data_IF_250924876141
#
_entry.id   IF_250924876141
#
_cell.length_a   1.000
_cell.length_b   1.000
_cell.length_c   1.000
_cell.angle_alpha   90.00
_cell.angle_beta   90.00
_cell.angle_gamma   90.00
#
_symmetry.space_group_name_H-M   'P 1'
#
loop_
_entity.id
_entity.type
_entity.pdbx_description
1 polymer ?
#
# COMPACT_ATOMS: atom_id res chain seq x y z
N UNK A 1 -8.77 9.46 -34.84
CA UNK A 1 -7.53 9.18 -34.53
C UNK A 1 -6.74 8.73 -35.62
N UNK A 2 -5.65 9.24 -36.34
CA UNK A 2 -4.76 8.89 -37.14
C UNK A 2 -4.19 7.27 -36.54
N UNK A 3 -4.80 6.14 -37.56
CA UNK A 3 -4.14 4.56 -36.92
C UNK A 3 -2.66 4.90 -37.29
N UNK A 4 -2.01 4.58 -35.81
CA UNK A 4 -0.26 4.62 -35.95
C UNK A 4 0.00 3.34 -35.99
N UNK A 5 -0.64 2.28 -36.06
CA UNK A 5 -0.19 0.48 -35.95
C UNK A 5 0.62 0.88 -37.14
N UNK A 6 1.83 -0.03 -37.15
CA UNK A 6 2.51 -0.67 -38.24
C UNK A 6 1.88 -1.85 -38.18
N UNK A 7 0.73 -2.54 -38.87
CA UNK A 7 0.32 -3.82 -39.08
C UNK A 7 0.99 -4.74 -38.61
N UNK A 8 2.68 -4.98 -39.62
CA UNK A 8 3.36 -5.83 -39.38
C UNK A 8 3.98 -5.87 -37.85
N UNK A 9 4.14 -5.34 -37.38
CA UNK A 9 5.03 -5.08 -35.88
C UNK A 9 4.48 -4.59 -34.99
N UNK A 10 3.33 -4.16 -34.78
CA UNK A 10 2.66 -3.88 -33.73
C UNK A 10 1.62 -4.46 -32.80
N UNK A 11 1.71 -4.76 -31.38
CA UNK A 11 1.35 -5.92 -30.49
C UNK A 11 -0.39 -5.44 -30.37
N UNK A 12 -1.45 -5.93 -30.98
CA UNK A 12 -2.81 -5.65 -30.29
C UNK A 12 -3.10 -5.37 -28.97
N UNK A 13 -2.48 -6.59 -27.93
CA UNK A 13 -2.59 -7.24 -26.68
C UNK A 13 -1.61 -7.30 -25.92
N UNK A 14 -1.59 -7.79 -24.62
CA UNK A 14 -0.20 -7.60 -23.44
C UNK A 14 0.20 -9.29 -24.15
N UNK A 15 -0.63 -10.00 -25.05
CA UNK A 15 -0.12 -11.72 -24.61
C UNK A 15 0.61 -11.74 -25.94
N UNK A 16 -0.05 -10.70 -27.00
CA UNK A 16 0.51 -10.70 -28.51
C UNK A 16 2.12 -10.07 -28.20
N UNK A 17 2.21 -8.90 -26.97
CA UNK A 17 3.36 -8.57 -26.59
C UNK A 17 4.32 -9.68 -25.86
N UNK A 18 3.99 -10.31 -25.05
CA UNK A 18 4.69 -11.18 -24.19
C UNK A 18 5.21 -12.43 -25.31
N UNK A 19 4.49 -13.07 -26.20
CA UNK A 19 4.79 -13.65 -27.54
C UNK A 19 5.89 -13.34 -28.28
N UNK A 20 5.61 -12.03 -28.24
CA UNK A 20 6.64 -11.01 -29.53
C UNK A 20 8.18 -11.13 -28.88
N UNK A 21 8.17 -10.90 -27.45
CA UNK A 21 9.30 -10.79 -26.57
C UNK A 21 10.02 -12.04 -26.46
N UNK A 22 9.32 -13.26 -26.41
CA UNK A 22 9.77 -14.90 -26.13
C UNK A 22 9.94 -15.36 -27.52
N UNK A 23 9.71 -14.82 -28.73
CA UNK A 23 10.08 -15.45 -30.22
C UNK A 23 11.11 -14.83 -30.32
N UNK A 24 11.57 -13.55 -30.38
CA UNK A 24 12.56 -12.54 -30.23
C UNK A 24 13.84 -12.63 -29.45
N UNK A 25 13.85 -13.35 -28.56
CA UNK A 25 14.55 -13.85 -27.21
C UNK A 25 15.37 -12.39 -26.51
N UNK A 26 14.02 -11.57 -26.24
CA UNK A 26 13.74 -10.36 -25.58
C UNK A 26 14.30 -10.26 -24.19
N UNK A 27 14.85 -11.27 -23.67
CA UNK A 27 15.18 -11.49 -22.26
C UNK A 27 15.69 -10.02 -20.92
N UNK A 28 15.88 -9.53 -22.07
CA UNK A 28 16.62 -8.34 -21.02
C UNK A 28 15.28 -7.09 -21.17
N UNK A 29 13.87 -7.15 -21.24
CA UNK A 29 12.81 -6.71 -21.27
C UNK A 29 11.99 -6.33 -19.80
N UNK A 30 11.99 -5.66 -19.04
CA UNK A 30 11.66 -5.73 -18.24
C UNK A 30 10.23 -5.22 -18.04
N UNK A 31 8.81 -5.68 -17.91
CA UNK A 31 7.44 -5.00 -17.89
C UNK A 31 6.78 -4.72 -16.04
N UNK A 32 5.92 -4.41 -15.86
CA UNK A 32 5.30 -4.17 -14.73
C UNK A 32 3.96 -3.45 -15.22
N UNK A 33 2.59 -4.26 -14.72
CA UNK A 33 1.33 -3.73 -14.59
C UNK A 33 1.03 -2.32 -14.46
N UNK A 34 0.52 -1.68 -15.28
CA UNK A 34 0.08 -0.14 -15.03
C UNK A 34 -1.27 -0.10 -14.72
N UNK A 35 -1.68 0.22 -13.42
CA UNK A 35 -2.93 0.34 -12.55
C UNK A 35 -3.72 1.73 -12.85
N UNK A 36 -2.77 2.78 -12.93
CA UNK A 36 -3.46 4.08 -13.44
C UNK A 36 -4.09 4.03 -14.94
N UNK A 37 -4.38 2.97 -15.67
CA UNK A 37 -4.13 2.59 -17.24
C UNK A 37 -6.01 1.87 -16.87
N UNK A 38 -6.69 2.13 -17.95
CA UNK A 38 -8.08 1.78 -17.76
C UNK A 38 -8.36 0.21 -17.68
N UNK A 39 -7.12 -0.34 -17.97
CA UNK A 39 -7.91 -2.14 -18.13
C UNK A 39 -6.51 -2.52 -17.70
N UNK A 40 -6.01 -2.42 -16.63
CA UNK A 40 -5.13 -3.23 -15.81
C UNK A 40 -5.92 -4.42 -15.89
N UNK A 41 -5.83 -5.50 -16.42
CA UNK A 41 -6.71 -7.16 -15.78
C UNK A 41 -5.38 -8.02 -16.69
N UNK A 42 -4.87 -8.53 -14.89
CA UNK A 42 -3.47 -9.18 -15.43
C UNK A 42 -3.73 -11.07 -15.20
N UNK A 43 -5.68 -11.15 -15.00
CA UNK A 43 -5.94 -12.08 -15.64
C UNK A 43 -5.96 -12.69 -17.12
N UNK A 44 -6.21 -11.74 -17.87
CA UNK A 44 -6.32 -11.75 -18.85
C UNK A 44 -5.18 -12.05 -19.47
N UNK A 45 -4.18 -11.17 -19.35
CA UNK A 45 -2.70 -11.22 -19.54
C UNK A 45 -1.68 -11.26 -18.78
N UNK A 46 -0.40 -12.26 -17.94
CA UNK A 46 0.20 -12.10 -17.79
C UNK A 46 1.45 -12.92 -18.13
N UNK A 47 2.72 -12.45 -18.02
CA UNK A 47 4.22 -13.38 -18.38
C UNK A 47 4.69 -12.74 -17.72
N UNK A 48 5.25 -13.72 -16.16
CA UNK A 48 6.15 -13.53 -14.91
C UNK A 48 7.51 -13.84 -15.49
N UNK A 49 8.00 -13.46 -16.75
CA UNK A 49 9.10 -14.04 -17.47
C UNK A 49 9.65 -12.41 -17.63
N UNK A 50 8.57 -11.63 -17.96
CA UNK A 50 8.79 -10.50 -18.19
C UNK A 50 8.28 -9.28 -17.45
N UNK A 51 6.65 -9.50 -16.84
CA UNK A 51 6.05 -8.83 -15.81
C UNK A 51 6.39 -9.07 -14.74
N UNK A 52 7.74 -8.58 -14.10
CA UNK A 52 8.27 -8.86 -12.55
C UNK A 52 7.46 -8.39 -11.60
N UNK A 53 6.84 -7.47 -11.87
CA UNK A 53 6.23 -6.18 -10.65
C UNK A 53 4.88 -5.53 -11.14
N UNK A 54 4.25 -5.10 -10.10
CA UNK A 54 2.49 -4.71 -10.36
C UNK A 54 2.94 -2.95 -9.67
N UNK A 55 2.08 -2.33 -10.69
CA UNK A 55 2.03 -0.97 -10.01
C UNK A 55 1.10 -1.16 -8.55
N UNK A 56 1.11 -0.51 -7.39
CA UNK A 56 0.20 -0.08 -6.57
C UNK A 56 -0.48 0.96 -6.25
N UNK A 57 0.19 2.01 -6.70
CA UNK A 57 0.03 3.56 -6.36
C UNK A 57 0.45 4.12 -7.71
N UNK A 58 -0.19 5.48 -8.24
CA UNK A 58 0.17 6.52 -8.72
C UNK A 58 -0.72 7.64 -8.15
N UNK A 59 -0.59 8.60 -9.27
CA UNK A 59 -1.16 9.88 -8.95
C UNK A 59 -2.82 9.85 -9.00
N UNK A 60 -2.94 9.06 -9.49
CA UNK A 60 -4.69 8.10 -9.84
C UNK A 60 -5.56 7.62 -8.85
N UNK A 61 -4.56 7.23 -7.54
CA UNK A 61 -4.94 6.59 -7.04
C UNK A 61 -3.87 5.52 -6.20
N UNK A 62 -5.13 4.48 -5.09
CA UNK A 62 -3.64 3.41 -4.71
C UNK A 62 -5.00 1.76 -5.12
N UNK A 63 -4.13 0.80 -5.74
CA UNK A 63 -4.92 -0.27 -6.09
C UNK A 63 -4.61 -1.51 -5.48
N UNK A 64 -4.53 -1.58 -4.00
CA UNK A 64 -4.24 -3.01 -4.04
C UNK A 64 -4.65 -4.11 -4.58
N UNK A 65 -5.98 -4.23 -4.67
CA UNK A 65 -6.99 -5.02 -5.12
C UNK A 65 -5.98 -5.88 -6.28
N UNK A 66 -5.26 -4.94 -7.25
CA UNK A 66 -4.42 -5.26 -8.14
C UNK A 66 -3.24 -6.66 -7.62
N UNK A 67 -2.73 -6.09 -6.77
CA UNK A 67 -1.57 -6.95 -6.35
C UNK A 67 -2.75 -8.30 -5.52
N UNK A 68 -3.95 -7.94 -5.06
CA UNK A 68 -4.57 -8.92 -4.51
C UNK A 68 -4.84 -9.92 -5.44
N UNK A 69 -5.13 -9.16 -6.52
CA UNK A 69 -5.59 -10.38 -8.25
C UNK A 69 -4.04 -11.25 -8.09
N UNK A 70 -2.86 -10.14 -8.17
CA UNK A 70 -1.54 -11.27 -8.43
C UNK A 70 -1.53 -12.26 -7.28
N UNK A 71 -1.83 -12.17 -6.04
CA UNK A 71 -1.59 -13.18 -5.10
C UNK A 71 -2.96 -14.18 -4.99
N UNK A 72 -4.09 -14.12 -5.76
CA UNK A 72 -5.14 -15.41 -6.07
C UNK A 72 -4.55 -15.68 -7.13
N UNK A 73 -4.11 -15.72 -7.98
CA UNK A 73 -3.26 -16.33 -9.08
C UNK A 73 -2.24 -16.87 -9.09
N UNK A 74 -1.47 -17.16 -7.92
CA UNK A 74 -0.42 -17.26 -7.68
C UNK A 74 1.30 -16.70 -8.43
N UNK A 75 0.83 -15.36 -8.67
CA UNK A 75 2.37 -14.75 -9.69
C UNK A 75 2.78 -14.30 -8.38
N UNK A 76 4.70 -14.46 -9.08
CA UNK A 76 5.27 -13.44 -7.75
C UNK A 76 5.77 -12.44 -8.74
N UNK A 77 5.59 -11.48 -8.05
CA UNK A 77 5.60 -10.25 -8.48
C UNK A 77 6.50 -9.09 -7.66
N UNK A 78 6.93 -7.97 -7.86
CA UNK A 78 7.90 -6.96 -6.41
C UNK A 78 6.37 -5.90 -6.68
N UNK A 79 6.54 -5.14 -6.10
CA UNK A 79 5.70 -4.27 -6.05
C UNK A 79 5.90 -2.45 -6.14
N UNK A 80 5.85 -2.22 -7.29
CA UNK A 80 6.14 -0.77 -7.61
C UNK A 80 5.09 0.60 -6.99
N UNK A 81 5.51 1.70 -7.19
CA UNK A 81 4.53 2.76 -7.53
C UNK A 81 5.04 4.16 -8.47
N UNK A 82 4.41 4.44 -8.86
CA UNK A 82 5.14 5.86 -9.89
C UNK A 82 4.41 6.90 -9.68
N UNK A 83 5.05 8.02 -10.34
CA UNK A 83 3.55 9.30 -9.91
C UNK A 83 3.10 9.22 -11.19
N UNK A 84 2.73 8.84 -12.27
CA UNK A 84 1.80 8.85 -13.68
C UNK A 84 1.19 10.29 -13.52
N UNK A 85 2.07 11.87 -13.52
CA UNK A 85 1.94 12.86 -13.33
C UNK A 85 1.89 13.92 -14.61
N UNK A 86 1.63 13.23 -15.74
CA UNK A 86 1.21 14.01 -16.58
C UNK A 86 1.51 15.31 -17.23
N UNK A 87 2.58 15.79 -16.52
CA UNK A 87 3.19 17.07 -16.40
C UNK A 87 4.61 17.06 -17.21
N UNK A 88 5.45 16.01 -17.79
CA UNK A 88 6.87 16.36 -18.24
C UNK A 88 7.89 16.61 -17.10
N UNK A 89 7.44 16.70 -16.17
CA UNK A 89 8.68 17.04 -14.99
C UNK A 89 9.20 15.70 -14.00
N UNK A 90 9.92 14.77 -14.30
CA UNK A 90 10.69 13.82 -13.77
C UNK A 90 10.45 13.94 -12.41
N UNK A 91 10.25 13.16 -11.27
CA UNK A 91 10.85 13.47 -9.84
C UNK A 91 10.16 14.31 -9.11
N UNK A 92 9.32 15.49 -10.07
CA UNK A 92 8.57 16.72 -9.52
C UNK A 92 6.65 16.12 -9.43
N UNK A 93 6.76 15.26 -8.63
CA UNK A 93 4.80 14.66 -8.23
C UNK A 93 4.31 15.40 -6.90
N UNK A 94 3.14 16.38 -7.31
CA UNK A 94 3.25 16.83 -6.14
C UNK A 94 1.41 17.22 -5.99
N UNK A 95 0.63 17.37 -5.17
CA UNK A 95 -0.94 17.53 -4.94
C UNK A 95 -1.31 18.39 -5.67
N UNK A 96 -2.38 18.23 -6.34
CA UNK A 96 -3.33 18.89 -7.35
C UNK A 96 -2.67 18.62 -8.94
N UNK A 97 -2.06 17.84 -8.84
CA UNK A 97 -1.51 17.27 -10.26
C UNK A 97 -2.48 16.28 -10.78
N UNK A 98 -3.40 15.71 -10.45
CA UNK A 98 -3.89 15.00 -10.84
C UNK A 98 -5.65 15.40 -10.15
N UNK A 99 -6.70 14.95 -11.21
CA UNK A 99 -8.22 15.03 -10.72
C UNK A 99 -8.83 14.63 -9.43
N UNK A 100 -8.03 13.36 -9.17
CA UNK A 100 -8.25 12.28 -8.01
C UNK A 100 -7.55 13.30 -6.60
N UNK A 101 -6.56 14.10 -6.56
CA UNK A 101 -5.95 14.77 -5.29
C UNK A 101 -5.01 13.50 -4.63
N UNK A 102 -4.48 12.63 -5.71
CA UNK A 102 -3.33 11.91 -5.16
C UNK A 102 -2.32 12.65 -5.20
N UNK A 103 -1.15 12.17 -4.62
CA UNK A 103 0.18 12.45 -5.25
C UNK A 103 0.86 11.39 -5.79
N UNK A 104 1.46 11.70 -6.71
CA UNK A 104 2.53 10.43 -7.41
C UNK A 104 3.48 9.40 -6.41
N UNK A 105 3.37 8.04 -6.47
CA UNK A 105 4.30 7.31 -6.14
C UNK A 105 5.84 7.15 -6.13
N UNK A 106 6.41 6.52 -5.80
CA UNK A 106 7.47 6.41 -6.04
C UNK A 106 8.03 4.82 -5.57
N UNK A 107 9.46 4.26 -6.06
CA UNK A 107 9.81 3.27 -5.84
C UNK A 107 11.09 3.36 -5.81
N UNK A 108 10.90 2.95 -4.30
CA UNK A 108 12.60 2.55 -3.82
C UNK A 108 13.21 0.87 -4.06
N UNK A 109 14.67 1.67 -5.03
CA UNK A 109 15.54 0.18 -5.41
C UNK A 109 16.42 0.03 -4.58
N UNK A 110 16.61 -0.86 -3.90
CA UNK A 110 17.75 -1.78 -3.09
C UNK A 110 18.75 -2.20 -3.83
N UNK A 111 19.68 -0.80 -4.02
CA UNK A 111 20.35 -1.30 -4.61
C UNK A 111 22.15 -0.93 -4.34
N UNK A 112 23.21 -1.11 -4.52
CA UNK A 112 24.53 -1.37 -3.83
C UNK A 112 25.13 0.08 -4.45
N UNK A 113 24.79 0.27 -5.77
CA UNK A 113 24.89 1.61 -6.77
C UNK A 113 23.94 2.33 -7.22
N UNK A 114 24.09 3.31 -8.39
CA UNK A 114 23.33 4.10 -8.73
C UNK A 114 23.62 4.22 -10.16
N UNK A 115 23.31 2.71 -10.87
CA UNK A 115 23.66 2.19 -11.84
C UNK A 115 22.56 1.64 -12.84
N UNK A 116 22.26 1.58 -13.81
CA UNK A 116 21.56 1.51 -14.77
C UNK A 116 21.48 -0.60 -14.58
N UNK A 117 22.27 -0.67 -14.86
CA UNK A 117 22.42 -2.37 -14.93
C UNK A 117 21.82 -3.24 -13.50
N UNK A 118 22.72 -2.19 -12.23
CA UNK A 118 21.84 -2.25 -10.85
C UNK A 118 20.38 -2.24 -10.46
N UNK A 119 19.59 -1.05 -11.45
CA UNK A 119 18.65 -0.43 -10.98
C UNK A 119 17.67 -2.02 -11.83
N UNK A 120 17.87 -2.39 -13.00
CA UNK A 120 17.24 -3.91 -13.47
C UNK A 120 17.80 -4.61 -13.13
N UNK A 121 18.31 -5.16 -12.73
CA UNK A 121 18.89 -6.61 -12.12
C UNK A 121 17.81 -6.69 -10.74
N UNK A 122 17.83 -5.34 -9.86
CA UNK A 122 17.13 -4.97 -8.85
C UNK A 122 15.56 -5.25 -9.07
N UNK A 123 14.97 -5.01 -10.02
CA UNK A 123 13.66 -4.97 -10.58
C UNK A 123 13.25 -6.48 -11.11
N UNK A 124 14.04 -6.83 -11.99
CA UNK A 124 14.21 -8.37 -12.25
C UNK A 124 14.40 -9.34 -11.14
N UNK A 125 15.15 -8.86 -9.53
CA UNK A 125 14.78 -9.73 -8.52
C UNK A 125 13.97 -8.85 -7.27
N UNK A 126 13.01 -8.44 -7.95
CA UNK A 126 12.05 -7.71 -7.05
C UNK A 126 12.06 -6.82 -5.61
N UNK A 127 13.22 -6.50 -5.76
CA UNK A 127 14.47 -5.90 -4.52
C UNK A 127 14.26 -4.43 -4.41
N UNK A 128 12.77 -4.24 -3.99
CA UNK A 128 12.66 -2.44 -4.11
C UNK A 128 11.12 -2.91 -3.09
N UNK A 129 10.62 -1.36 -2.89
CA UNK A 129 9.17 -1.14 -2.29
C UNK A 129 8.84 -0.19 -2.94
N UNK A 130 7.66 -0.10 -2.81
CA UNK A 130 6.43 1.38 -3.29
C UNK A 130 5.87 2.18 -1.86
N UNK A 131 6.23 3.32 -2.62
CA UNK A 131 5.52 4.50 -1.39
C UNK A 131 4.50 5.30 -2.22
N UNK A 132 3.58 6.14 -1.28
CA UNK A 132 2.17 6.87 -1.99
C UNK A 132 3.42 8.15 -2.08
N UNK A 133 4.76 7.95 -1.87
CA UNK A 133 5.37 9.77 -2.26
C UNK A 133 5.01 10.84 -1.55
N UNK A 134 5.33 12.14 -1.76
CA UNK A 134 4.88 13.49 -1.05
C UNK A 134 6.05 13.94 -0.36
N UNK A 135 5.69 14.68 0.93
CA UNK A 135 6.70 15.56 1.58
C UNK A 135 7.42 14.56 2.38
N UNK A 136 7.33 13.60 3.35
CA UNK A 136 7.22 12.20 3.73
C UNK A 136 7.10 10.90 2.96
N UNK A 137 7.25 11.17 1.82
CA UNK A 137 7.02 9.51 1.22
C UNK A 137 8.59 8.99 0.74
N UNK A 138 9.16 9.02 1.42
CA UNK A 138 11.07 8.47 1.50
C UNK A 138 11.20 7.68 3.02
N UNK A 139 10.31 6.89 3.33
CA UNK A 139 10.16 5.88 4.56
C UNK A 139 11.48 4.94 3.91
N UNK A 140 12.50 4.72 4.91
CA UNK A 140 13.64 3.85 4.95
C UNK A 140 13.20 2.58 5.40
N UNK A 141 13.23 0.95 4.47
CA UNK A 141 12.41 -0.04 5.19
C UNK A 141 13.85 -1.21 4.65
N UNK A 142 13.68 -1.91 5.80
CA UNK A 142 14.69 -3.15 5.57
C UNK A 142 14.14 -4.47 6.15
N UNK A 143 13.32 -5.61 4.79
CA UNK A 143 12.37 -6.38 5.42
C UNK A 143 13.34 -7.78 5.22
N UNK A 144 14.09 -8.34 5.93
CA UNK A 144 14.30 -9.84 5.81
C UNK A 144 14.25 -10.58 6.76
N UNK A 145 13.85 -12.18 6.41
CA UNK A 145 13.44 -13.27 6.66
C UNK A 145 14.79 -14.01 7.26
N UNK A 146 14.55 -14.47 8.39
CA UNK A 146 15.63 -15.67 8.80
C UNK A 146 14.40 -17.03 9.05
N UNK A 147 15.15 -18.23 8.75
CA UNK A 147 15.03 -19.34 8.74
C UNK A 147 15.40 -20.33 9.77
N UNK A 148 14.69 -21.32 10.36
CA UNK A 148 15.18 -21.98 11.75
C UNK A 148 16.30 -23.21 10.81
N UNK A 149 16.01 -23.49 9.52
CA UNK A 149 16.43 -24.36 8.44
C UNK A 149 16.95 -23.84 7.51
N UNK A 150 18.38 -24.20 6.76
CA UNK A 150 18.53 -23.43 5.60
C UNK A 150 17.60 -23.88 4.48
N UNK A 151 16.87 -23.02 3.46
CA UNK A 151 16.02 -23.11 2.04
C UNK A 151 16.85 -22.94 1.01
N UNK A 152 16.31 -23.00 -0.11
CA UNK A 152 16.89 -22.47 -1.37
C UNK A 152 16.24 -21.64 -1.98
N UNK A 153 17.46 -20.70 -2.28
CA UNK A 153 16.77 -19.19 -2.54
C UNK A 153 16.89 -18.73 -3.90
N UNK A 154 15.88 -18.30 -4.63
CA UNK A 154 15.94 -18.05 -6.05
C UNK A 154 15.56 -16.55 -6.64
N UNK A 155 16.59 -16.45 -7.41
CA UNK A 155 16.26 -14.79 -7.89
C UNK A 155 15.14 -15.02 -9.00
N UNK A 156 14.92 -15.87 -9.77
CA UNK A 156 13.90 -16.48 -10.95
C UNK A 156 12.82 -17.14 -10.09
N UNK A 157 11.80 -17.20 -10.86
CA UNK A 157 11.07 -18.11 -10.68
C UNK A 157 10.37 -19.31 -11.24
N UNK A 158 10.64 -20.47 -10.29
CA UNK A 158 11.68 -22.04 -10.82
C UNK A 158 10.41 -22.33 -11.47
N UNK A 159 9.01 -21.52 -11.63
CA UNK A 159 8.02 -22.54 -12.32
C UNK A 159 8.29 -22.14 -13.64
N UNK A 160 8.91 -20.84 -14.10
CA UNK A 160 8.83 -20.27 -15.26
C UNK A 160 10.49 -20.39 -16.07
N UNK A 161 11.52 -20.77 -14.94
CA UNK A 161 12.61 -20.69 -15.34
C UNK A 161 13.36 -21.92 -14.93
N UNK A 162 14.73 -22.19 -15.69
CA UNK A 162 15.76 -23.03 -15.33
C UNK A 162 16.54 -22.58 -14.61
N UNK A 163 16.40 -21.79 -13.10
CA UNK A 163 17.17 -21.28 -12.15
C UNK A 163 18.24 -21.72 -11.42
N UNK A 164 19.34 -21.09 -11.24
CA UNK A 164 19.98 -21.51 -10.08
C UNK A 164 19.70 -21.28 -8.73
N UNK A 165 19.78 -21.66 -7.81
CA UNK A 165 19.52 -21.56 -6.39
C UNK A 165 20.51 -21.36 -5.48
N UNK A 166 20.60 -20.57 -4.63
CA UNK A 166 21.71 -20.62 -3.47
C UNK A 166 21.12 -21.39 -2.21
N UNK A 167 21.84 -21.92 -1.29
CA UNK A 167 21.30 -22.33 0.17
C UNK A 167 21.50 -20.94 1.27
N UNK A 168 20.62 -21.06 1.86
CA UNK A 168 20.87 -19.82 2.79
C UNK A 168 19.79 -20.06 3.91
N UNK A 169 19.80 -19.53 5.30
CA UNK A 169 18.79 -19.47 6.12
C UNK A 169 18.60 -18.01 6.75
N UNK A 170 18.31 -17.00 5.42
CA UNK A 170 17.50 -15.93 5.81
C UNK A 170 17.50 -15.60 3.89
N UNK A 171 16.44 -14.77 3.75
CA UNK A 171 16.19 -14.16 2.95
C UNK A 171 15.55 -12.56 2.52
N UNK A 172 15.59 -11.62 1.84
CA UNK A 172 15.47 -10.77 1.23
C UNK A 172 14.40 -10.12 0.43
N UNK A 173 13.63 -9.26 0.97
CA UNK A 173 12.42 -8.88 -0.12
C UNK A 173 12.68 -8.96 -1.97
N UNK A 174 11.96 -9.52 -2.09
CA UNK A 174 11.61 -10.21 -3.58
C UNK A 174 12.22 -11.39 -3.75
N UNK A 175 12.77 -12.17 -2.57
CA UNK A 175 13.52 -13.83 -2.73
C UNK A 175 11.89 -14.89 -3.02
N UNK A 176 12.31 -15.60 -3.50
CA UNK A 176 11.46 -16.77 -3.85
C UNK A 176 12.29 -18.17 -3.36
N UNK A 177 11.61 -18.40 -1.74
CA UNK A 177 12.42 -19.51 -0.99
C UNK A 177 11.23 -21.13 -1.19
N UNK A 178 12.65 -21.76 -1.38
CA UNK A 178 11.80 -23.02 -0.96
C UNK A 178 12.38 -23.86 0.06
N UNK A 179 11.29 -24.00 0.78
CA UNK A 179 11.71 -24.01 2.43
C UNK A 179 10.99 -25.20 3.00
N UNK A 180 11.07 -26.49 2.55
CA UNK A 180 10.41 -27.97 3.13
C UNK A 180 9.84 -27.95 4.29
N UNK A 181 10.96 -28.00 4.89
CA UNK A 181 10.97 -27.69 6.90
C UNK A 181 11.44 -26.37 7.16
N UNK A 182 10.57 -26.10 8.66
CA UNK A 182 11.87 -25.06 9.28
C UNK A 182 10.64 -23.94 9.54
N UNK A 183 10.96 -22.97 10.65
CA UNK A 183 10.23 -21.77 10.95
C UNK A 183 10.84 -20.56 10.12
N UNK A 184 9.90 -19.50 10.05
CA UNK A 184 10.31 -18.11 9.63
C UNK A 184 10.28 -17.01 10.60
N UNK A 185 11.36 -16.23 10.92
CA UNK A 185 11.31 -15.06 11.69
C UNK A 185 11.19 -14.03 10.80
N UNK A 186 10.38 -13.11 10.46
CA UNK A 186 10.34 -12.07 10.27
C UNK A 186 11.46 -10.62 10.67
N UNK A 187 11.76 -9.93 10.10
CA UNK A 187 12.79 -8.90 10.66
C UNK A 187 12.38 -7.73 10.01
N UNK A 188 11.89 -6.64 10.75
CA UNK A 188 11.19 -5.58 10.01
C UNK A 188 12.26 -3.91 10.79
N UNK A 189 12.62 -3.44 10.08
CA UNK A 189 13.39 -2.29 10.47
C UNK A 189 12.66 -1.30 9.95
N UNK A 190 12.32 -0.09 10.22
CA UNK A 190 11.83 1.01 9.49
C UNK A 190 12.62 2.52 10.21
N UNK A 191 12.70 3.54 9.03
CA UNK A 191 12.80 4.84 9.63
C UNK A 191 12.36 6.05 8.56
N UNK A 192 11.36 6.62 9.39
CA UNK A 192 10.68 7.39 8.93
C UNK A 192 10.98 9.24 8.85
N UNK A 193 10.00 10.12 8.24
CA UNK A 193 10.24 11.45 8.37
C UNK A 193 9.34 11.76 8.98
N UNK A 194 8.04 11.51 9.00
CA UNK A 194 6.73 11.60 9.74
C UNK A 194 6.62 10.35 10.88
N UNK A 195 6.03 10.71 11.78
CA UNK A 195 5.74 9.71 12.98
C UNK A 195 4.74 8.53 12.38
N UNK A 196 5.01 7.36 12.95
CA UNK A 196 4.85 6.04 12.34
C UNK A 196 3.15 5.57 13.24
N UNK A 197 2.73 5.29 12.39
CA UNK A 197 1.07 5.38 12.80
C UNK A 197 1.50 3.55 13.16
N UNK A 198 1.13 2.59 11.87
CA UNK A 198 1.46 1.51 12.63
C UNK A 198 2.20 0.74 11.00
N UNK A 199 2.29 -0.47 11.65
CA UNK A 199 3.35 -1.76 10.53
C UNK A 199 1.98 -2.76 10.38
N UNK A 200 1.37 -2.69 9.11
CA UNK A 200 0.95 -4.31 9.43
C UNK A 200 1.04 -5.05 8.08
N UNK A 201 1.52 -6.26 8.78
CA UNK A 201 2.19 -7.84 8.15
C UNK A 201 1.30 -8.64 7.69
N UNK A 202 1.38 -9.07 6.40
CA UNK A 202 0.91 -9.56 5.56
C UNK A 202 1.50 -10.95 5.22
N UNK A 203 0.40 -12.19 4.96
CA UNK A 203 0.87 -13.09 3.99
C UNK A 203 -0.34 -13.37 3.13
N UNK A 204 0.18 -13.54 1.79
CA UNK A 204 -1.20 -12.79 0.50
C UNK A 204 -2.21 -11.77 1.04
N UNK A 205 -3.33 -12.54 1.11
CA UNK A 205 -4.60 -11.55 1.40
C UNK A 205 -4.81 -11.67 2.88
N UNK A 206 -4.29 -12.61 3.52
CA UNK A 206 -4.11 -12.30 5.36
C UNK A 206 -3.45 -11.32 5.67
N UNK A 207 -3.97 -10.41 6.71
CA UNK A 207 -3.44 -9.83 7.92
C UNK A 207 -3.07 -10.68 9.02
N UNK A 208 -1.87 -10.75 9.15
CA UNK A 208 -1.22 -11.20 10.04
C UNK A 208 -1.42 -10.96 11.54
N UNK A 209 -0.91 -9.44 11.26
CA UNK A 209 -0.61 -8.50 12.54
C UNK A 209 -0.66 -7.39 12.61
N UNK A 210 -0.87 -6.19 13.30
CA UNK A 210 -0.99 -5.31 13.36
C UNK A 210 0.12 -4.61 14.78
N UNK A 211 1.23 -3.93 14.18
CA UNK A 211 1.97 -3.58 15.18
C UNK A 211 2.33 -1.99 15.16
N UNK A 212 1.71 -1.57 16.34
CA UNK A 212 1.88 0.11 16.51
C UNK A 212 2.90 0.43 17.37
N UNK A 213 3.38 1.61 17.43
CA UNK A 213 4.69 2.02 18.04
C UNK A 213 4.05 2.58 19.55
N UNK A 214 3.34 2.59 19.75
CA UNK A 214 2.52 3.14 21.17
C UNK A 214 1.88 1.93 21.67
N UNK A 215 1.60 2.02 23.09
CA UNK A 215 0.69 0.83 24.18
C UNK A 215 -0.51 1.68 24.28
N UNK A 216 -1.56 0.98 24.82
CA UNK A 216 -3.03 1.18 25.12
C UNK A 216 -3.09 2.32 26.24
N UNK A 217 -2.05 2.33 27.03
CA UNK A 217 -2.10 3.16 28.21
C UNK A 217 -0.77 4.90 27.94
N UNK A 218 -0.92 4.84 26.59
CA UNK A 218 -0.06 5.72 26.34
C UNK A 218 -1.48 6.75 25.21
N UNK A 219 -2.39 5.89 25.08
CA UNK A 219 -3.40 6.63 24.27
C UNK A 219 -3.90 8.00 24.72
N UNK A 220 -4.08 8.75 24.76
CA UNK A 220 -4.56 10.63 24.75
C UNK A 220 -5.94 10.56 24.18
N UNK A 221 -6.46 12.47 24.28
CA UNK A 221 -7.19 12.70 23.74
C UNK A 221 -7.41 13.37 22.21
N UNK A 222 -6.37 12.17 21.49
CA UNK A 222 -6.75 12.52 19.72
C UNK A 222 -7.34 11.07 19.38
N UNK A 223 -8.55 11.70 18.75
CA UNK A 223 -9.34 10.72 18.22
C UNK A 223 -9.05 10.66 16.34
N UNK A 224 -8.70 9.57 15.83
CA UNK A 224 -8.34 9.37 14.16
C UNK A 224 -9.52 8.88 13.05
N UNK A 225 -10.03 9.95 12.69
CA UNK A 225 -10.74 9.12 11.86
C UNK A 225 -10.37 9.01 10.67
N UNK A 226 -10.49 8.11 9.36
CA UNK A 226 -9.65 7.28 7.97
C UNK A 226 -11.05 7.09 7.67
N UNK A 227 -11.09 7.58 6.16
CA UNK A 227 -11.89 6.77 5.21
C UNK A 227 -10.55 6.41 4.20
N UNK A 228 -11.19 5.08 3.17
CA UNK A 228 -10.18 4.50 2.39
C UNK A 228 -11.09 3.94 1.35
N UNK A 229 -10.80 3.52 -0.24
CA UNK A 229 -11.22 2.32 -1.07
C UNK A 229 -11.64 2.95 -2.11
N UNK A 230 -11.89 1.98 -2.94
CA UNK A 230 -12.51 2.65 -4.23
C UNK A 230 -13.84 2.01 -4.84
N UNK A 231 -14.89 2.94 -5.46
CA UNK A 231 -16.22 2.52 -6.28
C UNK A 231 -15.57 0.91 -6.76
N UNK A 232 -15.14 0.92 -7.46
CA UNK A 232 -14.69 -0.35 -8.41
C UNK A 232 -13.63 -0.48 -9.43
N UNK A 233 -13.39 -1.34 -9.95
CA UNK A 233 -11.93 -1.04 -11.03
C UNK A 233 -12.25 -0.67 -12.42
N UNK A 234 -11.03 0.22 -12.70
CA UNK A 234 -10.84 0.77 -13.78
C UNK A 234 -11.08 2.60 -13.47
N UNK A 235 -11.91 2.79 -14.76
CA UNK A 235 -11.78 4.79 -14.34
C UNK A 235 -13.38 5.12 -13.83
N UNK A 236 -13.35 5.98 -13.25
CA UNK A 236 -14.01 6.88 -12.52
C UNK A 236 -14.33 6.01 -10.79
N UNK A 237 -13.73 5.28 -10.49
CA UNK A 237 -13.81 4.86 -9.42
C UNK A 237 -13.74 5.34 -8.21
N UNK A 238 -14.25 6.91 -7.94
CA UNK A 238 -13.93 7.49 -6.81
C UNK A 238 -15.30 7.06 -5.91
N UNK A 239 -14.99 7.29 -4.43
CA UNK A 239 -16.16 7.03 -3.19
C UNK A 239 -15.64 8.64 -2.90
N UNK A 240 -17.29 8.85 -2.55
CA UNK A 240 -17.50 10.37 -2.44
C UNK A 240 -17.95 10.10 -0.75
N UNK A 241 -17.16 10.68 0.18
CA UNK A 241 -16.74 10.64 1.59
C UNK A 241 -16.95 12.53 2.31
N UNK A 242 -18.21 12.79 1.54
CA UNK A 242 -18.37 14.35 2.30
C UNK A 242 -19.25 13.82 3.46
N UNK A 243 -19.08 14.42 4.61
CA UNK A 243 -19.75 14.35 5.67
C UNK A 243 -19.57 15.46 6.86
N UNK A 244 -19.89 15.02 7.89
CA UNK A 244 -19.95 15.11 8.96
C UNK A 244 -19.48 14.91 10.53
N UNK A 245 -18.84 15.42 11.23
CA UNK A 245 -18.32 14.56 12.77
C UNK A 245 -19.42 15.57 13.77
N UNK A 246 -20.40 14.86 14.91
CA UNK A 246 -20.86 16.16 15.31
C UNK A 246 -20.71 15.15 17.00
N UNK A 247 -20.24 15.87 17.88
CA UNK A 247 -19.65 15.61 19.34
C UNK A 247 -20.61 16.22 20.39
N UNK A 248 -21.55 15.09 20.79
CA UNK A 248 -22.23 15.44 22.43
C UNK A 248 -21.53 15.52 23.65
N UNK A 249 -21.98 16.38 24.08
CA UNK A 249 -21.20 16.90 25.26
C UNK A 249 -19.44 16.65 25.44
N UNK A 250 -19.17 16.88 24.25
CA UNK A 250 -17.42 17.24 24.11
C UNK A 250 -17.45 18.30 23.37
N UNK A 251 -15.87 18.86 22.65
CA UNK A 251 -15.81 19.56 22.02
C UNK A 251 -14.37 19.41 21.34
N UNK A 252 -14.17 20.07 20.32
CA UNK A 252 -12.52 19.86 19.11
C UNK A 252 -11.82 21.20 19.74
N UNK A 253 -11.04 20.85 20.16
CA UNK A 253 -9.36 21.58 20.47
C UNK A 253 -8.97 22.49 19.10
N UNK A 254 -8.24 21.17 18.48
CA UNK A 254 -8.01 21.51 17.36
C UNK A 254 -7.88 20.04 16.14
N UNK A 255 -7.97 20.38 15.19
CA UNK A 255 -7.82 19.25 14.34
C UNK A 255 -7.15 19.35 13.59
N UNK A 256 -6.80 18.01 12.46
CA UNK A 256 -5.29 18.09 11.54
C UNK A 256 -5.69 17.09 10.35
N UNK A 257 -5.81 17.38 9.08
CA UNK A 257 -6.30 16.99 7.92
C UNK A 257 -5.61 15.98 7.61
N UNK A 258 -5.86 14.74 6.86
CA UNK A 258 -4.90 14.24 6.29
C UNK A 258 -5.49 13.76 5.13
N UNK A 259 -4.18 13.87 3.86
CA UNK A 259 -4.25 13.62 2.74
C UNK A 259 -5.61 14.27 2.15
N UNK A 260 -5.75 15.85 2.31
CA UNK A 260 -6.52 16.98 1.98
C UNK A 260 -5.94 17.57 0.82
N UNK A 261 -5.46 16.88 -0.60
CA UNK A 261 -4.69 17.91 -1.56
C UNK A 261 -4.97 19.08 -2.26
N UNK A 262 -6.42 18.54 -2.39
CA UNK A 262 -7.35 19.24 -3.14
C UNK A 262 -8.06 20.31 -2.61
N UNK A 263 -7.93 21.69 -3.07
CA UNK A 263 -8.26 23.09 -2.49
C UNK A 263 -9.69 23.07 -2.52
N UNK A 264 -10.26 22.54 -3.10
CA UNK A 264 -11.83 22.58 -2.99
C UNK A 264 -12.54 21.72 -2.36
N UNK A 265 -11.58 20.79 -2.05
CA UNK A 265 -11.63 19.72 -0.62
C UNK A 265 -11.26 20.23 0.58
N UNK A 266 -11.99 20.32 1.73
CA UNK A 266 -11.64 21.20 2.79
C UNK A 266 -12.37 20.31 4.40
N UNK A 267 -11.65 20.18 5.08
CA UNK A 267 -12.05 19.92 6.31
C UNK A 267 -12.33 21.28 6.86
N UNK A 268 -13.55 21.59 7.79
CA UNK A 268 -13.90 22.85 8.26
C UNK A 268 -14.25 22.46 9.61
N UNK A 269 -14.26 23.02 10.68
CA UNK A 269 -14.61 22.99 12.06
C UNK A 269 -15.72 23.87 12.12
N UNK A 270 -17.07 23.26 11.97
CA UNK A 270 -18.15 24.50 11.97
C UNK A 270 -18.71 24.87 12.93
N UNK A 271 -18.63 24.20 13.92
CA UNK A 271 -18.74 24.74 15.48
C UNK A 271 -17.63 24.16 16.22
N UNK A 272 -17.95 24.47 17.73
CA UNK A 272 -16.34 24.10 18.63
C UNK A 272 -17.02 22.29 18.95
N UNK A 273 -18.37 21.59 18.60
CA UNK A 273 -18.52 20.77 18.76
C UNK A 273 -18.85 19.85 17.14
N UNK A 274 -18.56 20.52 15.86
CA UNK A 274 -18.77 19.69 14.51
C UNK A 274 -17.92 20.25 13.67
N UNK A 275 -17.28 19.38 13.02
CA UNK A 275 -16.08 18.83 11.79
C UNK A 275 -17.15 18.72 10.46
N UNK A 276 -16.85 19.27 9.38
CA UNK A 276 -17.55 19.28 8.32
C UNK A 276 -16.23 18.93 7.12
N UNK A 277 -16.68 17.78 6.59
CA UNK A 277 -15.55 17.48 5.19
C UNK A 277 -16.03 17.81 3.79
N UNK A 278 -15.73 17.71 2.75
CA UNK A 278 -15.74 17.04 1.42
C UNK A 278 -14.66 16.44 1.07
N UNK A 279 -14.50 15.68 0.74
CA UNK A 279 -13.67 14.10 -0.14
C UNK A 279 -13.65 13.18 -0.91
N UNK A 280 -12.98 12.42 -1.04
CA UNK A 280 -13.08 11.68 -2.04
C UNK A 280 -12.00 10.60 -1.84
N UNK A 281 -11.93 9.46 -2.05
CA UNK A 281 -11.14 8.24 -2.59
C UNK A 281 -11.14 7.59 -3.89
N UNK A 282 -10.03 7.27 -4.38
CA UNK A 282 -9.78 6.06 -5.50
C UNK A 282 -8.77 5.26 -5.18
N UNK A 283 -9.22 4.25 -3.74
CA UNK A 283 -8.32 3.37 -2.94
C UNK A 283 -7.34 3.91 -1.88
N UNK A 284 -6.59 5.37 -2.11
CA UNK A 284 -6.44 5.53 -1.48
C UNK A 284 -6.68 6.29 -0.09
N UNK A 285 -6.23 6.44 1.12
CA UNK A 285 -6.48 7.07 2.23
C UNK A 285 -6.95 8.96 2.32
N UNK A 286 -7.69 8.92 3.50
CA UNK A 286 -8.21 9.90 3.57
C UNK A 286 -8.62 10.47 4.80
N UNK A 287 -8.53 11.64 5.72
CA UNK A 287 -9.21 11.39 7.00
C UNK A 287 -8.59 12.84 7.80
N UNK A 288 -8.83 12.44 9.25
CA UNK A 288 -8.22 13.49 9.93
C UNK A 288 -8.34 13.29 11.63
N UNK A 289 -7.58 14.20 12.13
CA UNK A 289 -7.29 13.37 14.08
C UNK A 289 -8.45 14.66 14.46
N UNK A 290 -8.67 14.67 15.96
CA UNK A 290 -9.36 15.50 16.48
C UNK A 290 -8.69 15.73 17.55
N UNK A 291 -8.05 16.69 18.26
CA UNK A 291 -8.07 16.35 19.36
C UNK A 291 -9.01 17.12 20.60
N UNK A 292 -9.74 16.32 21.28
CA UNK A 292 -10.82 17.01 22.06
C UNK A 292 -10.70 17.32 23.48
N UNK A 293 -11.81 17.89 24.01
CA UNK A 293 -11.32 18.82 25.63
C UNK A 293 -11.53 17.77 26.68
N UNK A 294 -12.47 16.79 26.33
CA UNK A 294 -12.66 15.49 27.46
C UNK A 294 -12.29 14.59 26.70
N UNK A 295 -11.23 13.35 27.00
CA UNK A 295 -10.67 12.01 26.23
C UNK A 295 -11.94 11.08 26.38
N UNK A 296 -12.87 11.03 27.30
CA UNK A 296 -13.58 10.10 27.57
C UNK A 296 -15.30 10.75 27.50
N UNK A 297 -15.96 11.73 27.72
CA UNK A 297 -16.99 12.21 27.75
C UNK A 297 -17.71 12.66 26.28
N UNK A 298 -18.55 12.07 26.44
CA UNK A 298 -19.57 12.30 25.31
C UNK A 298 -19.64 11.17 23.96
N UNK A 299 -20.41 11.80 22.97
CA UNK A 299 -20.63 10.58 22.17
C UNK A 299 -20.32 11.19 20.34
N UNK A 300 -19.55 10.38 19.73
CA UNK A 300 -19.00 10.98 18.13
C UNK A 300 -20.38 10.06 17.46
N UNK A 301 -20.85 11.15 16.91
CA UNK A 301 -21.54 10.90 15.43
C UNK A 301 -21.12 11.17 14.43
N UNK A 302 -21.03 10.19 13.52
CA UNK A 302 -20.21 10.04 12.06
C UNK A 302 -21.80 9.99 10.97
N UNK A 303 -21.79 11.18 9.86
CA UNK A 303 -22.29 10.71 8.54
C UNK A 303 -21.95 11.53 7.54
N UNK A 304 -21.98 10.21 6.82
CA UNK A 304 -21.24 10.48 5.43
C UNK A 304 -22.05 9.50 4.36
N UNK A 305 -21.78 9.63 2.89
CA UNK A 305 -22.94 8.80 2.04
C UNK A 305 -23.45 7.42 2.54
N UNK A 306 -22.00 6.70 2.95
CA UNK A 306 -21.77 5.29 3.19
C UNK A 306 -22.10 4.75 4.38
N UNK A 307 -21.73 5.67 5.47
CA UNK A 307 -21.33 5.55 6.88
C UNK A 307 -22.15 6.03 7.89
N UNK A 308 -23.35 5.69 8.32
CA UNK A 308 -23.91 6.66 9.85
C UNK A 308 -23.76 5.58 11.03
N UNK A 309 -22.56 6.74 11.58
CA UNK A 309 -22.14 6.20 13.19
C UNK A 309 -22.30 6.75 14.58
N UNK A 310 -22.46 6.29 15.49
CA UNK A 310 -22.53 6.81 16.86
C UNK A 310 -21.76 6.10 17.70
N UNK A 311 -20.73 6.49 17.68
CA UNK A 311 -19.82 5.75 18.98
C UNK A 311 -19.46 6.58 20.35
N UNK A 312 -19.95 6.09 21.41
CA UNK A 312 -19.53 6.86 22.86
C UNK A 312 -17.87 6.87 22.91
N UNK A 313 -17.63 8.37 23.52
CA UNK A 313 -15.88 8.40 23.40
C UNK A 313 -15.10 7.96 23.72
N UNK A 314 -15.55 6.78 25.18
CA UNK A 314 -14.86 5.72 26.34
C UNK A 314 -14.82 4.58 25.43
N UNK A 315 -15.63 4.30 24.47
CA UNK A 315 -15.30 2.59 23.36
C UNK A 315 -14.30 2.70 22.41
N UNK A 316 -13.90 4.53 21.96
CA UNK A 316 -13.11 4.01 20.92
C UNK A 316 -11.54 4.30 21.83
N UNK A 317 -10.84 3.38 21.62
CA UNK A 317 -9.68 2.91 21.91
C UNK A 317 -8.61 2.26 20.75
N UNK A 318 -7.80 1.70 21.36
CA UNK A 318 -6.39 1.14 20.58
C UNK A 318 -6.71 0.55 19.13
N UNK A 319 -7.93 -0.44 19.61
CA UNK A 319 -8.45 -0.88 18.13
C UNK A 319 -9.05 -0.24 17.62
N UNK A 320 -9.09 -0.39 16.02
CA UNK A 320 -9.70 0.11 14.74
C UNK A 320 -11.44 0.04 15.22
N UNK A 321 -12.18 0.77 15.28
CA UNK A 321 -13.68 0.75 15.26
C UNK A 321 -13.74 0.76 13.23
N UNK A 322 -14.36 -0.44 12.66
CA UNK A 322 -14.22 -0.80 11.60
C UNK A 322 -15.85 -0.51 10.48
N UNK A 323 -16.12 0.56 10.32
CA UNK A 323 -17.63 0.71 9.48
C UNK A 323 -17.14 -0.02 7.88
N UNK A 324 -17.44 -1.14 7.65
CA UNK A 324 -17.32 -1.82 6.16
C UNK A 324 -18.37 -1.39 5.85
N UNK A 325 -18.33 -0.88 4.02
CA UNK A 325 -19.55 -0.55 3.18
C UNK A 325 -18.87 -1.55 2.26
N UNK A 326 -18.09 -2.50 1.53
CA UNK A 326 -17.52 -3.00 1.12
C UNK A 326 -18.60 -3.13 -0.37
N UNK A 327 -17.96 -2.94 -1.40
CA UNK A 327 -18.89 -3.00 -2.68
C UNK A 327 -18.05 -4.84 -3.33
N UNK A 328 -17.71 -3.87 -5.15
CA UNK A 328 -17.07 -4.94 -5.61
C UNK A 328 -15.49 -4.64 -5.56
N UNK A 329 -15.57 -3.42 -4.29
CA UNK A 329 -13.56 -3.38 -3.94
C UNK A 329 -14.24 -2.89 -2.36
N UNK A 330 -12.87 -3.34 -1.38
CA UNK A 330 -12.77 -2.73 0.19
C UNK A 330 -13.32 -1.39 0.30
N UNK A 331 -14.15 -0.57 0.98
CA UNK A 331 -14.41 0.45 1.34
C UNK A 331 -14.71 0.55 3.15
N UNK A 332 -13.68 1.41 3.88
CA UNK A 332 -13.87 1.42 5.13
C UNK A 332 -13.98 3.06 5.75
N UNK A 333 -14.81 3.16 6.35
CA UNK A 333 -14.40 4.17 7.65
C UNK A 333 -13.96 3.97 9.37
N UNK A 334 -12.60 3.97 9.50
CA UNK A 334 -12.36 3.75 10.21
C UNK A 334 -12.12 4.58 11.82
N UNK A 335 -12.15 4.64 13.44
CA UNK A 335 -12.44 5.39 13.83
C UNK A 335 -11.59 4.94 14.91
N UNK A 336 -10.53 5.56 15.36
CA UNK A 336 -9.63 4.98 16.84
C UNK A 336 -8.52 5.51 17.35
N UNK A 337 -8.36 5.58 18.62
CA UNK A 337 -7.92 6.20 19.38
C UNK A 337 -5.62 6.54 19.26
N UNK A 338 -5.87 7.65 19.72
CA UNK A 338 -3.71 7.73 19.02
C UNK A 338 -3.60 8.36 20.68
N UNK A 339 -2.03 8.29 20.95
CA UNK A 339 -1.62 9.28 22.16
C UNK A 339 -1.21 10.71 21.37
N UNK A 340 -1.76 11.72 22.42
CA UNK A 340 -2.35 13.23 22.16
C UNK A 340 -1.01 13.67 21.33
N UNK A 341 0.51 12.98 20.98
CA UNK A 341 1.51 13.47 20.38
C UNK A 341 1.90 12.04 20.19
N UNK A 342 2.29 11.87 19.22
CA UNK A 342 3.17 10.69 18.58
C UNK A 342 4.38 10.82 18.01
N UNK A 343 5.70 10.44 18.54
CA UNK A 343 7.37 10.67 17.98
C UNK A 343 8.15 9.84 17.74
N UNK A 344 7.11 8.46 17.46
CA UNK A 344 7.85 7.34 17.01
C UNK A 344 8.13 7.31 15.32
N UNK A 345 9.57 7.43 15.53
CA UNK A 345 9.71 7.79 13.84
C UNK A 345 10.83 6.67 12.85
N UNK A 346 11.03 5.84 14.32
CA UNK A 346 11.82 4.60 14.16
C UNK A 346 10.96 3.29 14.74
N UNK A 347 11.65 2.50 13.90
CA UNK A 347 11.08 0.82 14.78
C UNK A 347 11.75 -0.24 14.51
N UNK A 348 11.65 -1.25 15.08
CA UNK A 348 12.16 -2.51 14.66
C UNK A 348 11.19 -3.77 15.39
N UNK A 349 10.61 -4.73 14.22
CA UNK A 349 9.47 -5.37 14.91
C UNK A 349 10.41 -6.83 14.49
N UNK A 350 10.29 -7.64 15.49
CA UNK A 350 10.47 -9.47 14.99
C UNK A 350 9.32 -10.02 15.30
N UNK A 351 8.54 -10.90 13.95
CA UNK A 351 7.33 -11.46 13.61
C UNK A 351 7.61 -13.05 13.64
N UNK A 352 6.89 -13.84 14.18
CA UNK A 352 6.98 -15.62 13.90
C UNK A 352 6.02 -15.31 12.99
N UNK A 353 6.60 -16.46 11.50
CA UNK A 353 5.73 -15.88 10.54
C UNK A 353 5.07 -17.89 10.51
N UNK A 354 3.48 -18.03 10.73
CA UNK A 354 3.22 -19.35 10.17
C UNK A 354 2.93 -19.68 8.75
N UNK A 355 3.70 -19.84 8.62
CA UNK A 355 3.39 -20.79 6.64
C UNK A 355 2.80 -21.53 5.97
N UNK A 356 1.63 -21.19 5.75
CA UNK A 356 0.68 -22.46 4.87
C UNK A 356 1.62 -23.39 4.21
N UNK A 357 1.40 -24.74 4.17
CA UNK A 357 1.99 -25.80 3.82
C UNK A 357 1.57 -26.17 2.61
N UNK A 358 0.23 -25.67 1.58
CA UNK A 358 0.09 -26.00 0.53
C UNK A 358 0.22 -25.06 -1.00
N UNK A 359 0.79 -23.75 -0.15
CA UNK A 359 0.21 -22.84 -1.41
C UNK A 359 1.36 -21.69 -0.84
N UNK A 360 1.93 -20.81 -2.31
CA UNK A 360 2.78 -19.90 -1.77
C UNK A 360 2.23 -19.21 -0.67
N UNK A 361 3.58 -18.52 0.03
CA UNK A 361 3.26 -17.52 1.06
C UNK A 361 4.01 -16.22 1.10
N UNK A 362 3.14 -15.11 0.06
CA UNK A 362 3.90 -14.04 0.14
C UNK A 362 3.67 -12.96 1.18
N UNK A 363 4.76 -13.19 1.54
CA UNK A 363 5.14 -12.61 3.33
C UNK A 363 5.25 -11.27 2.85
N UNK A 364 4.84 -9.77 3.46
CA UNK A 364 5.24 -7.98 2.84
C UNK A 364 4.44 -7.47 3.58
N UNK A 365 4.75 -6.07 3.64
CA UNK A 365 5.18 -5.39 5.15
C UNK A 365 4.03 -3.80 4.32
N UNK A 366 3.04 -3.32 4.97
CA UNK A 366 3.02 -2.25 4.71
C UNK A 366 2.53 -1.41 6.31
N UNK A 367 3.39 -0.32 5.46
CA UNK A 367 3.69 0.70 6.40
C UNK A 367 2.80 2.35 6.59
N UNK A 368 2.22 2.43 7.39
CA UNK A 368 1.65 3.57 7.66
C UNK A 368 1.96 4.76 8.33
N UNK A 369 2.17 5.94 8.14
CA UNK A 369 2.74 7.39 8.98
C UNK A 369 1.55 7.91 9.22
N UNK A 370 1.58 8.62 10.27
CA UNK A 370 0.43 9.53 10.58
C UNK A 370 -0.06 10.54 9.71
N UNK A 371 0.98 11.06 8.58
CA UNK A 371 0.29 11.84 7.94
C UNK A 371 -0.29 11.49 7.02
N UNK A 372 -0.59 10.17 6.66
CA UNK A 372 -1.32 9.26 5.34
C UNK A 372 -0.28 9.11 4.51
N UNK A 373 0.96 9.21 4.64
CA UNK A 373 2.12 8.39 3.76
C UNK A 373 1.95 6.77 3.94
N UNK A 374 1.85 6.07 2.81
CA UNK A 374 1.68 5.00 2.86
C UNK A 374 2.88 3.93 2.24
N UNK A 375 3.54 2.66 2.39
CA UNK A 375 4.48 2.27 2.34
C UNK A 375 4.37 0.46 1.85
N UNK A 376 4.68 0.01 0.94
CA UNK A 376 4.31 -1.36 0.37
C UNK A 376 5.91 -2.16 0.05
N UNK A 377 6.07 -3.50 1.00
CA UNK A 377 7.25 -3.90 0.71
C UNK A 377 7.02 -4.87 -0.77
N UNK A 378 7.98 -5.37 -1.52
CA UNK A 378 8.04 -6.54 -2.40
C UNK A 378 7.81 -7.75 -1.68
N UNK A 379 7.10 -8.95 -1.40
CA UNK A 379 6.95 -10.06 -1.02
C UNK A 379 8.06 -10.63 -0.95
N UNK A 380 8.31 -11.46 -0.01
CA UNK A 380 9.11 -13.17 0.59
C UNK A 380 8.34 -14.26 0.23
N UNK A 381 8.35 -14.31 -0.66
CA UNK A 381 7.35 -15.61 -1.35
C UNK A 381 8.41 -17.11 -0.81
N UNK A 382 7.46 -17.56 -0.14
CA UNK A 382 7.80 -18.83 0.87
C UNK A 382 7.19 -20.00 0.41
N UNK A 383 7.72 -21.12 -0.41
CA UNK A 383 7.03 -22.42 -0.39
C UNK A 383 7.44 -23.61 0.22
N UNK A 384 6.37 -24.43 0.34
CA UNK A 384 6.70 -25.89 1.49
C UNK A 384 6.70 -26.75 0.18
#
# INVERSE_FOLDING_TARGET
>A
MSDHSDISTDCNSATELFSAFAENDESDVVVYAHCGGRYADIELAHDGRFEKSMEIHSSWGTFEWLIQDAFRLGYRVGIVANSDGHKGRPGASYPGAALFGAVGGLTCFLVNELARESILDCIRKRRHYATTGGEHGRPLINVTAKFSESGQIYNDDPKLFSSNSTVSNSALMGDIVHLPNGQMELNIEVKCSAPIERIDIFNGLEKLETVKPYKQDELGNRIRIIWEGAEYRGRFRQVIWDGSAYLSDNEVVSSKAINFFNKDKSLIQSSPNEMTWRALTTGNIGGFDMILADPYSGTLKIETPLVKAGIPIEDIGFEDEIFDNSGVLPRYLKVFRLPTENRHKTMQVKYPVELNSKDDNPIFVRLTQEDGTLAWTSPIYVYR
#
